data_IF_458030010385
#
_entry.id   IF_458030010385
#
_cell.length_a   1.000
_cell.length_b   1.000
_cell.length_c   1.000
_cell.angle_alpha   90.00
_cell.angle_beta   90.00
_cell.angle_gamma   90.00
#
_symmetry.space_group_name_H-M   'P 1'
#
loop_
_entity.id
_entity.type
_entity.pdbx_description
1 polymer ?
#
# COMPACT_ATOMS: atom_id res chain seq x y z
N UNK A 1 1.45 7.98 5.34
CA UNK A 1 2.77 7.53 5.93
C UNK A 1 3.91 8.04 5.16
N UNK A 2 5.22 7.95 5.16
CA UNK A 2 6.03 7.89 4.85
C UNK A 2 6.42 6.75 3.81
N UNK A 3 6.16 6.72 2.31
CA UNK A 3 6.35 5.39 1.34
C UNK A 3 8.18 5.32 1.29
N UNK A 4 8.59 4.00 1.91
CA UNK A 4 9.75 3.29 1.77
C UNK A 4 9.83 1.91 0.39
N UNK A 5 10.24 3.10 -0.68
CA UNK A 5 10.46 2.10 -1.85
C UNK A 5 11.76 1.72 -2.32
N UNK A 6 12.47 0.71 -2.52
CA UNK A 6 14.04 -0.09 -2.59
C UNK A 6 13.90 -0.82 -3.98
N UNK A 7 15.24 -0.87 -4.58
CA UNK A 7 15.06 -1.53 -6.02
C UNK A 7 15.55 -2.97 -5.79
N UNK A 8 15.68 -3.60 -4.36
CA UNK A 8 15.79 -4.94 -4.38
C UNK A 8 14.61 -6.07 -4.44
N UNK A 9 13.11 -5.49 -4.80
CA UNK A 9 12.15 -6.61 -4.58
C UNK A 9 10.93 -6.14 -5.41
N UNK A 10 9.88 -7.00 -5.94
CA UNK A 10 9.28 -6.03 -6.72
C UNK A 10 8.38 -4.60 -5.79
N UNK A 11 7.93 -3.36 -6.69
CA UNK A 11 7.09 -2.36 -5.58
C UNK A 11 6.09 -2.58 -5.20
N UNK A 12 5.12 -3.73 -5.70
CA UNK A 12 3.78 -3.80 -5.19
C UNK A 12 4.04 -5.07 -3.96
N UNK A 13 5.03 -5.73 -3.95
CA UNK A 13 5.25 -6.41 -2.99
C UNK A 13 5.13 -5.96 -1.81
N UNK A 14 6.52 -4.28 -1.57
CA UNK A 14 6.75 -3.47 -0.56
C UNK A 14 5.95 -2.83 -0.31
N UNK A 15 4.64 -2.35 -1.07
CA UNK A 15 3.76 -1.45 -0.93
C UNK A 15 2.77 -2.51 -0.28
N UNK A 16 2.73 -3.02 -0.39
CA UNK A 16 1.72 -4.43 0.08
C UNK A 16 2.31 -4.44 1.99
N UNK A 17 3.74 -4.94 2.11
CA UNK A 17 3.81 -4.82 3.35
C UNK A 17 3.97 -3.54 4.59
N UNK A 18 3.98 -2.48 3.68
CA UNK A 18 4.00 -1.04 3.80
C UNK A 18 2.21 -1.09 4.67
N UNK A 19 1.21 -1.32 3.80
CA UNK A 19 0.19 -1.47 4.07
C UNK A 19 -0.34 -2.39 5.12
N UNK A 20 0.17 -2.93 5.81
CA UNK A 20 0.14 -4.21 6.65
C UNK A 20 0.38 -3.49 7.64
N UNK A 21 1.80 -2.92 7.43
CA UNK A 21 2.18 -2.58 8.63
C UNK A 21 1.47 -1.21 9.17
N UNK A 22 0.72 -0.54 8.22
CA UNK A 22 -0.07 0.61 8.42
C UNK A 22 -1.67 -0.33 9.68
N UNK A 23 -2.17 -1.09 8.69
CA UNK A 23 -2.97 -1.68 9.70
C UNK A 23 -2.01 -2.09 11.27
N UNK A 24 -1.53 -3.16 10.95
CA UNK A 24 -1.28 -3.27 12.07
C UNK A 24 -0.86 -2.24 13.25
N UNK A 25 -0.28 -1.43 13.10
CA UNK A 25 0.26 -0.12 14.02
C UNK A 25 -1.23 1.07 14.19
N UNK A 26 -2.00 0.44 13.41
CA UNK A 26 -3.30 1.65 13.18
C UNK A 26 -3.36 2.67 13.03
N UNK A 27 -2.35 2.97 11.78
CA UNK A 27 -2.55 4.33 11.41
C UNK A 27 -3.59 4.05 10.27
N UNK A 28 -4.13 2.28 10.05
CA UNK A 28 -5.22 2.23 8.91
C UNK A 28 -6.39 1.89 10.04
N UNK A 29 -7.06 2.32 10.75
CA UNK A 29 -8.29 1.49 11.63
C UNK A 29 -9.08 0.55 10.95
N UNK A 30 -9.43 -0.41 12.27
CA UNK A 30 -10.38 -1.31 11.67
C UNK A 30 -11.87 -0.92 10.82
N UNK A 31 -12.43 -0.78 10.05
CA UNK A 31 -13.84 -0.20 9.80
C UNK A 31 -13.61 1.13 9.36
N UNK A 32 -12.01 1.41 9.21
CA UNK A 32 -11.51 2.44 8.14
C UNK A 32 -11.87 2.36 6.56
N UNK A 33 -11.65 3.88 6.09
CA UNK A 33 -11.52 3.09 4.55
C UNK A 33 -10.23 3.75 4.18
N UNK A 34 -9.39 2.77 3.63
CA UNK A 34 -8.15 2.92 3.10
C UNK A 34 -8.31 4.23 1.91
N UNK A 35 -7.56 4.76 2.12
CA UNK A 35 -7.34 6.06 0.86
C UNK A 35 -7.61 5.25 -0.55
N UNK A 36 -8.07 5.91 -2.05
CA UNK A 36 -8.02 5.48 -3.11
C UNK A 36 -6.75 5.38 -3.30
N UNK A 37 -6.65 4.35 -4.58
CA UNK A 37 -5.77 3.61 -4.81
C UNK A 37 -5.12 5.14 -5.62
N UNK A 38 -5.50 6.09 -6.54
CA UNK A 38 -4.74 7.14 -6.90
C UNK A 38 -4.12 8.00 -6.06
N UNK A 39 -4.74 8.22 -4.43
CA UNK A 39 -4.49 9.10 -3.33
C UNK A 39 -2.99 8.61 -3.15
N UNK A 40 -2.97 7.21 -2.73
CA UNK A 40 -1.94 6.21 -1.91
C UNK A 40 -0.67 6.43 -3.43
N UNK A 41 -1.18 5.97 -4.55
CA UNK A 41 0.13 6.36 -5.83
C UNK A 41 0.55 7.63 -5.48
N UNK A 42 -0.60 8.71 -5.50
CA UNK A 42 0.28 10.29 -6.01
C UNK A 42 1.22 10.44 -4.08
N UNK A 43 0.65 9.75 -3.05
CA UNK A 43 1.71 9.40 -2.15
C UNK A 43 3.07 9.18 -1.97
N UNK A 44 2.99 7.98 -2.87
CA UNK A 44 3.85 7.24 -2.56
C UNK A 44 4.90 7.31 -4.26
N UNK A 45 4.32 8.08 -4.62
CA UNK A 45 5.05 8.49 -6.29
C UNK A 45 5.28 7.49 -7.67
N UNK A 46 3.86 6.39 -6.92
CA UNK A 46 4.51 5.52 -8.28
C UNK A 46 2.88 5.20 -9.15
N UNK A 47 2.84 4.11 -10.20
CA UNK A 47 2.10 3.85 -10.78
C UNK A 47 0.67 3.54 -10.04
N UNK A 48 -0.46 4.24 -10.52
CA UNK A 48 -2.03 3.60 -9.30
C UNK A 48 -2.07 1.71 -9.82
N UNK A 49 -1.87 1.38 -11.12
CA UNK A 49 -1.94 -0.06 -11.15
C UNK A 49 -1.12 -1.04 -10.25
N UNK A 50 0.23 -0.44 -9.98
CA UNK A 50 0.98 -1.21 -8.81
C UNK A 50 0.13 -0.85 -7.36
N UNK A 51 -0.44 0.04 -6.96
CA UNK A 51 -1.04 0.20 -5.98
C UNK A 51 -2.68 -0.80 -5.82
N UNK A 52 -3.03 -1.06 -6.96
CA UNK A 52 -4.16 -1.49 -7.25
C UNK A 52 -3.35 -2.90 -7.24
N UNK A 53 -2.18 -3.53 -7.78
CA UNK A 53 -1.82 -4.99 -7.69
C UNK A 53 -1.64 -5.13 -5.89
N UNK A 54 -0.89 -4.23 -5.83
CA UNK A 54 -0.64 -4.76 -3.68
C UNK A 54 -1.86 -4.93 -2.75
N UNK A 55 -3.05 -4.07 -3.20
CA UNK A 55 -4.65 -4.16 -2.38
C UNK A 55 -5.23 -5.54 -3.22
N UNK A 56 -4.79 -5.70 -4.30
CA UNK A 56 -5.69 -7.35 -4.82
C UNK A 56 -4.71 -8.18 -4.17
N UNK A 57 -3.53 -8.44 -4.05
CA UNK A 57 -2.73 -9.44 -3.34
C UNK A 57 -3.00 -9.31 -1.96
N UNK A 58 -3.01 -8.41 -1.33
CA UNK A 58 -3.32 -8.26 0.18
C UNK A 58 -5.02 -9.05 0.45
N UNK A 59 -6.25 -8.46 -0.54
CA UNK A 59 -7.76 -8.89 -0.45
C UNK A 59 -7.27 -10.63 -0.70
N UNK A 60 -6.92 -10.96 -1.08
CA UNK A 60 -6.37 -12.50 -1.30
C UNK A 60 -5.80 -13.62 -0.66
N UNK A 61 -5.63 -13.20 0.26
CA UNK A 61 -4.63 -13.80 1.60
C UNK A 61 -6.00 -13.72 2.99
#
# INVERSE_FOLDING_TARGET
MEWRIESDAPIYSQLKTQIILGIISGEYASGERLPSVRDMAVEAGVNPNTIQRALTELVRE
#
